data_IF_515414188718
#
_entry.id   IF_515414188718
#
_cell.length_a   1.000
_cell.length_b   1.000
_cell.length_c   1.000
_cell.angle_alpha   90.00
_cell.angle_beta   90.00
_cell.angle_gamma   90.00
#
_symmetry.space_group_name_H-M   'P 1'
#
loop_
_entity.id
_entity.type
_entity.pdbx_description
1 polymer ?
#
# COMPACT_ATOMS: atom_id res chain seq x y z
N UNK A 1 -13.33 13.22 -10.77
CA UNK A 1 -12.64 12.15 -9.77
C UNK A 1 -12.31 12.07 -8.62
N UNK A 2 -12.23 11.01 -7.67
CA UNK A 2 -12.24 11.37 -6.54
C UNK A 2 -10.62 11.49 -6.27
N UNK A 3 -10.27 12.53 -5.28
CA UNK A 3 -9.00 12.99 -4.73
C UNK A 3 -8.42 12.07 -4.31
N UNK A 4 -6.98 11.38 -5.01
CA UNK A 4 -5.97 10.44 -4.78
C UNK A 4 -5.23 11.54 -3.97
N UNK A 5 -4.12 10.38 -2.76
CA UNK A 5 -3.17 11.42 -2.15
C UNK A 5 -2.19 10.90 -2.50
N UNK A 6 -0.55 11.03 -2.25
CA UNK A 6 0.57 10.22 -2.77
C UNK A 6 1.32 10.85 -1.52
N UNK A 7 2.32 9.78 -1.12
CA UNK A 7 3.48 9.84 -0.46
C UNK A 7 4.10 11.18 -0.74
N UNK A 8 4.45 11.47 0.23
CA UNK A 8 5.55 12.65 0.31
C UNK A 8 6.80 12.56 1.41
N UNK A 9 8.20 12.94 1.00
CA UNK A 9 9.12 12.34 2.06
C UNK A 9 9.32 13.37 3.28
N UNK A 10 8.69 12.66 3.92
CA UNK A 10 8.71 13.15 5.15
C UNK A 10 9.92 13.90 6.15
N UNK A 11 10.70 13.48 5.71
CA UNK A 11 12.19 13.95 6.36
C UNK A 11 12.30 15.45 5.96
N UNK A 12 11.87 15.60 4.89
CA UNK A 12 11.82 17.18 4.30
C UNK A 12 10.46 18.07 4.68
N UNK A 13 9.78 17.30 6.33
CA UNK A 13 8.74 18.19 6.37
C UNK A 13 8.97 18.42 7.93
N UNK A 14 8.86 19.68 8.41
CA UNK A 14 9.31 19.86 9.95
C UNK A 14 8.35 19.55 10.78
N UNK A 15 6.80 19.83 10.39
CA UNK A 15 5.91 19.60 11.08
C UNK A 15 5.57 18.67 11.53
N UNK A 16 5.75 17.62 13.05
CA UNK A 16 5.01 16.11 13.11
C UNK A 16 4.24 15.56 12.74
N UNK A 17 2.80 16.42 13.48
CA UNK A 17 1.62 16.03 12.37
C UNK A 17 1.36 15.59 11.23
N UNK A 18 1.89 16.67 10.51
CA UNK A 18 1.99 16.35 8.80
C UNK A 18 2.50 15.49 8.46
N UNK A 19 4.06 14.64 9.00
CA UNK A 19 5.00 13.58 8.67
C UNK A 19 3.91 12.33 8.85
N UNK A 20 3.31 12.30 10.57
CA UNK A 20 1.98 11.19 10.51
C UNK A 20 1.09 11.37 9.70
N UNK A 21 0.55 12.54 9.17
CA UNK A 21 -0.80 12.07 8.46
C UNK A 21 -0.28 11.60 7.06
N UNK A 22 0.96 12.16 6.54
CA UNK A 22 1.40 11.31 5.20
C UNK A 22 2.10 9.94 5.28
N UNK A 23 2.17 9.53 6.29
CA UNK A 23 3.33 8.35 6.41
C UNK A 23 1.87 7.01 6.67
N UNK A 24 1.36 7.20 7.50
CA UNK A 24 0.46 6.36 8.10
C UNK A 24 -0.18 6.19 7.21
N UNK A 25 -0.92 6.65 6.15
CA UNK A 25 -2.11 6.54 5.77
C UNK A 25 -1.26 6.05 3.94
N UNK A 26 0.35 6.16 4.13
CA UNK A 26 0.98 5.79 2.25
C UNK A 26 1.05 4.34 2.80
N UNK A 27 0.42 3.49 1.48
CA UNK A 27 0.77 2.46 1.13
C UNK A 27 1.98 2.29 0.22
N UNK A 28 3.43 1.38 1.21
CA UNK A 28 4.26 0.96 0.45
C UNK A 28 4.53 -0.48 -0.10
N UNK A 29 4.73 -0.64 -1.80
CA UNK A 29 5.06 -1.67 -2.13
C UNK A 29 6.44 -1.99 -1.59
N UNK A 30 7.02 -3.37 -1.06
CA UNK A 30 7.64 -3.97 -0.87
C UNK A 30 7.87 -5.54 -1.69
N UNK A 31 8.90 -5.42 -3.12
CA UNK A 31 9.61 -6.62 -3.58
C UNK A 31 10.42 -6.09 -4.78
N UNK A 32 10.92 -7.58 -5.37
CA UNK A 32 12.23 -7.86 -5.65
C UNK A 32 12.21 -6.70 -6.91
N UNK A 33 13.52 -5.95 -7.45
CA UNK A 33 13.41 -5.38 -8.44
C UNK A 33 13.36 -5.90 -10.17
N UNK A 34 13.50 -7.33 -10.01
CA UNK A 34 13.65 -8.52 -10.82
C UNK A 34 12.66 -9.92 -10.08
N UNK A 35 11.99 -10.31 -11.27
CA UNK A 35 11.53 -11.73 -11.04
C UNK A 35 11.52 -12.97 -12.72
N UNK A 36 10.81 -13.81 -12.16
CA UNK A 36 11.20 -14.66 -13.23
C UNK A 36 9.76 -14.73 -14.03
N UNK A 37 9.89 -15.06 -15.21
CA UNK A 37 8.38 -15.44 -16.07
C UNK A 37 7.92 -16.75 -15.42
N UNK A 38 6.32 -16.71 -15.51
CA UNK A 38 5.93 -18.48 -14.77
C UNK A 38 6.25 -18.49 -13.15
N UNK A 39 6.74 -17.59 -12.65
CA UNK A 39 7.24 -18.23 -11.31
C UNK A 39 6.18 -17.16 -10.36
N UNK A 40 6.35 -17.92 -9.12
CA UNK A 40 5.82 -16.77 -7.98
C UNK A 40 6.45 -15.59 -7.45
N UNK A 41 5.76 -14.45 -7.90
CA UNK A 41 6.20 -13.12 -6.79
C UNK A 41 5.51 -12.69 -5.77
N UNK A 42 6.29 -12.87 -4.88
CA UNK A 42 5.50 -12.18 -3.36
C UNK A 42 5.73 -10.71 -3.64
N UNK A 43 4.51 -9.96 -3.12
CA UNK A 43 4.64 -8.76 -3.43
C UNK A 43 3.76 -8.32 -2.13
N UNK A 44 4.57 -7.85 -1.21
CA UNK A 44 4.37 -7.11 0.52
C UNK A 44 3.64 -5.57 -0.13
N UNK A 45 2.21 -5.27 0.45
CA UNK A 45 1.82 -3.84 0.50
C UNK A 45 1.97 -3.50 2.28
N UNK A 46 2.47 -2.49 3.05
CA UNK A 46 2.22 -1.79 4.48
C UNK A 46 1.94 -0.73 4.15
N UNK A 47 1.28 -0.88 5.35
CA UNK A 47 0.43 1.06 5.03
C UNK A 47 1.68 1.61 6.47
N UNK A 48 2.25 3.25 6.23
CA UNK A 48 3.33 3.56 6.96
C UNK A 48 4.34 2.74 7.18
N UNK A 49 5.58 3.19 7.05
CA UNK A 49 6.77 2.64 7.47
C UNK A 49 7.50 3.19 8.61
N UNK A 50 6.83 4.49 9.24
CA UNK A 50 7.40 5.06 10.45
C UNK A 50 5.97 5.32 11.66
N UNK A 51 5.07 5.49 10.86
CA UNK A 51 4.04 5.47 12.16
C UNK A 51 2.52 4.85 11.60
N UNK A 52 2.30 4.39 12.58
CA UNK A 52 1.32 3.12 12.96
C UNK A 52 -0.17 4.18 12.82
N UNK A 53 -1.42 3.48 11.61
CA UNK A 53 -2.49 3.59 11.72
C UNK A 53 -3.64 3.61 12.88
N UNK A 54 -4.86 3.68 12.99
CA UNK A 54 -5.25 3.40 14.56
C UNK A 54 -6.36 2.71 13.76
N UNK A 55 -7.08 1.66 14.67
CA UNK A 55 -7.80 0.61 13.95
C UNK A 55 -8.68 0.49 14.77
N UNK A 56 -10.05 1.50 14.64
CA UNK A 56 -10.65 1.96 15.50
C UNK A 56 -11.95 1.36 15.11
N UNK A 57 -13.49 1.33 15.27
CA UNK A 57 -14.90 1.06 15.02
C UNK A 57 -15.42 2.01 13.65
N UNK A 58 -14.80 3.08 13.70
CA UNK A 58 -14.81 4.14 12.70
C UNK A 58 -13.85 4.71 12.08
N UNK A 59 -12.49 4.43 12.28
CA UNK A 59 -11.47 4.76 11.84
C UNK A 59 -9.99 3.56 11.29
N UNK A 60 -10.06 3.16 10.19
CA UNK A 60 -9.03 1.98 10.05
C UNK A 60 -8.64 1.76 8.45
N UNK A 61 -7.86 1.28 8.31
CA UNK A 61 -7.52 0.93 6.62
C UNK A 61 -8.64 0.21 6.65
N UNK A 62 -9.22 0.42 5.11
CA UNK A 62 -10.73 -0.75 4.96
C UNK A 62 -9.94 -1.55 3.73
N UNK A 63 -9.12 -1.11 2.62
CA UNK A 63 -8.85 -1.82 1.95
C UNK A 63 -7.46 -1.68 1.35
N UNK A 64 -6.70 -2.49 0.83
CA UNK A 64 -5.67 -2.34 0.12
C UNK A 64 -5.74 -3.19 -1.41
N UNK A 65 -5.23 -2.76 -2.51
CA UNK A 65 -5.46 -2.77 -3.62
C UNK A 65 -4.25 -2.86 -4.75
N UNK A 66 -3.53 -4.08 -5.18
CA UNK A 66 -2.43 -4.36 -6.13
C UNK A 66 -2.61 -3.82 -7.43
N UNK A 67 -2.50 -3.08 -8.20
CA UNK A 67 -2.35 -2.47 -9.69
C UNK A 67 -1.04 -3.01 -10.50
N UNK A 68 -1.48 -3.18 -11.74
CA UNK A 68 -0.34 -3.09 -12.30
C UNK A 68 -0.81 -2.18 -13.71
N UNK A 69 -0.77 -0.37 -14.08
CA UNK A 69 -1.57 0.12 -14.62
C UNK A 69 -2.52 0.42 -14.30
N UNK A 70 -3.25 -0.35 -15.63
CA UNK A 70 -4.78 -0.29 -15.47
C UNK A 70 -5.90 -1.71 -14.78
N UNK A 71 -5.09 -2.65 -15.02
CA UNK A 71 -5.14 -3.82 -14.58
C UNK A 71 -5.22 -4.41 -12.85
N UNK A 72 -6.56 -4.28 -11.79
CA UNK A 72 -6.62 -4.90 -10.66
C UNK A 72 -6.07 -6.44 -10.64
N UNK A 73 -5.04 -6.16 -9.75
CA UNK A 73 -4.25 -7.80 -9.66
C UNK A 73 -5.05 -8.65 -8.36
N UNK A 74 -4.92 -7.77 -7.91
CA UNK A 74 -5.53 -8.49 -6.33
C UNK A 74 -5.90 -7.11 -5.29
N UNK A 75 -7.12 -7.95 -4.54
CA UNK A 75 -7.65 -6.75 -3.60
C UNK A 75 -7.29 -7.24 -2.23
N UNK A 76 -7.30 -7.31 -0.81
CA UNK A 76 -7.82 -6.95 0.21
C UNK A 76 -8.48 -6.07 0.71
N UNK A 77 -9.65 -6.78 1.86
CA UNK A 77 -10.72 -5.90 2.97
C UNK A 77 -10.36 -6.08 4.46
N UNK A 78 -9.92 -4.93 5.25
CA UNK A 78 -10.15 -5.44 6.77
C UNK A 78 -11.25 -4.80 7.18
N UNK A 79 -11.68 -6.05 7.77
CA UNK A 79 -13.00 -4.82 8.72
C UNK A 79 -12.66 -4.19 10.04
N UNK A 80 -12.97 -2.84 10.55
CA UNK A 80 -12.51 -2.51 11.55
C UNK A 80 -12.26 -4.07 12.49
N UNK A 81 -11.13 -3.05 13.61
CA UNK A 81 -10.54 -4.37 14.29
C UNK A 81 -9.73 -5.63 14.02
N UNK A 82 -8.96 -5.36 12.76
CA UNK A 82 -8.30 -6.17 12.28
C UNK A 82 -7.48 -6.73 12.67
N UNK A 83 -6.49 -5.77 13.45
CA UNK A 83 -5.41 -5.68 13.90
C UNK A 83 -5.53 -5.50 15.42
N UNK A 84 -6.92 -6.16 15.90
CA UNK A 84 -6.84 -6.57 17.24
C UNK A 84 -7.59 -4.98 18.34
N UNK A 85 -8.48 -4.19 17.46
CA UNK A 85 -8.48 -2.80 18.25
C UNK A 85 -7.52 -1.98 18.75
N UNK A 86 -6.32 -2.20 17.96
CA UNK A 86 -4.99 -1.72 17.96
C UNK A 86 -4.19 -0.65 16.87
N UNK A 87 -3.97 0.85 17.41
CA UNK A 87 -3.01 1.05 15.99
C UNK A 87 -1.74 0.11 15.64
N UNK A 88 -1.65 0.12 14.39
CA UNK A 88 -0.40 -0.87 13.54
C UNK A 88 -0.52 -0.28 12.07
N UNK A 89 0.41 -1.53 11.53
CA UNK A 89 0.22 -1.09 10.52
C UNK A 89 -0.71 -2.14 9.57
N UNK A 90 -1.45 -1.65 8.67
CA UNK A 90 -2.13 -2.74 7.82
C UNK A 90 -1.30 -2.98 6.84
N UNK A 91 -0.95 -4.38 6.72
CA UNK A 91 -0.13 -5.05 5.50
C UNK A 91 -0.74 -6.80 5.18
N UNK A 92 0.11 -7.03 4.05
CA UNK A 92 -0.43 -8.02 2.90
C UNK A 92 0.62 -8.48 1.95
N UNK A 93 0.42 -9.95 1.69
CA UNK A 93 1.54 -10.54 1.01
C UNK A 93 0.62 -10.81 -0.16
N UNK A 94 0.66 -10.22 -1.18
CA UNK A 94 -0.09 -11.02 -2.56
C UNK A 94 1.31 -11.86 -3.23
N UNK A 95 0.49 -13.02 -3.75
CA UNK A 95 1.38 -13.65 -4.42
C UNK A 95 0.66 -13.26 -6.14
N UNK A 96 1.31 -13.11 -6.67
CA UNK A 96 1.04 -13.10 -8.40
C UNK A 96 2.24 -13.74 -9.45
N UNK A 97 1.65 -14.11 -10.67
CA UNK A 97 2.81 -14.63 -11.47
C UNK A 97 2.96 -14.20 -12.80
N UNK A 98 3.55 -13.52 -12.92
CA UNK A 98 3.74 -12.09 -14.07
C UNK A 98 4.53 -12.93 -15.45
N UNK A 99 4.02 -12.67 -16.30
CA UNK A 99 4.23 -12.67 -17.44
C UNK A 99 4.99 -11.81 -18.37
N UNK A 100 5.56 -10.74 -17.50
CA UNK A 100 5.71 -9.32 -18.42
C UNK A 100 5.98 -8.09 -17.56
N UNK A 101 6.96 -7.52 -17.90
CA UNK A 101 7.27 -6.73 -17.16
C UNK A 101 6.15 -5.83 -16.37
N UNK A 102 6.18 -5.86 -14.89
CA UNK A 102 5.32 -4.83 -13.97
C UNK A 102 5.44 -3.37 -13.56
N UNK A 103 4.50 -2.72 -13.57
CA UNK A 103 5.10 -1.58 -13.29
C UNK A 103 3.44 -1.41 -12.17
N UNK A 104 3.70 -1.72 -10.95
CA UNK A 104 3.13 -1.94 -9.39
C UNK A 104 2.70 -0.71 -9.13
N UNK A 105 1.55 -0.31 -8.73
CA UNK A 105 0.73 0.58 -7.68
C UNK A 105 -0.19 0.03 -6.32
N UNK A 106 -0.01 0.56 -5.72
CA UNK A 106 -0.76 0.22 -4.35
C UNK A 106 -1.94 1.11 -3.97
N UNK A 107 -3.09 0.77 -4.02
CA UNK A 107 -4.34 1.72 -3.64
C UNK A 107 -4.72 1.28 -2.43
N UNK A 108 -4.99 2.57 -1.46
CA UNK A 108 -5.94 2.01 -0.04
C UNK A 108 -6.71 3.04 0.32
N UNK A 109 -7.58 2.77 1.20
CA UNK A 109 -8.46 3.44 1.60
C UNK A 109 -8.71 3.71 2.92
N UNK A 110 -8.45 4.95 3.64
CA UNK A 110 -8.57 5.01 5.04
C UNK A 110 -10.26 5.72 5.07
N UNK A 111 -10.97 4.96 6.20
CA UNK A 111 -12.11 5.14 6.38
C UNK A 111 -12.21 6.75 6.70
N UNK A 112 -11.35 7.26 7.20
CA UNK A 112 -12.10 8.87 7.75
C UNK A 112 -10.24 9.72 6.69
N UNK A 113 -9.82 9.41 5.49
CA UNK A 113 -8.75 10.21 5.28
C UNK A 113 -8.90 9.89 4.09
N UNK A 114 -9.15 8.85 2.91
CA UNK A 114 -9.79 9.06 1.79
C UNK A 114 -8.93 7.86 1.25
N UNK A 115 -8.56 8.27 -0.05
CA UNK A 115 -7.50 7.08 -1.10
C UNK A 115 -6.60 7.91 -1.18
N UNK A 116 -5.26 6.76 -0.80
CA UNK A 116 -3.99 7.32 -0.86
C UNK A 116 -3.35 5.84 -2.31
N UNK A 117 -2.30 6.05 -2.53
CA UNK A 117 -1.47 5.90 -3.32
C UNK A 117 -0.17 5.56 -3.40
N UNK A 118 0.75 4.65 -3.80
CA UNK A 118 2.22 4.52 -3.74
C UNK A 118 2.72 5.22 -5.03
N UNK A 119 3.95 5.21 -4.50
CA UNK A 119 4.98 5.39 -5.55
C UNK A 119 4.58 3.85 -6.56
N UNK A 120 5.01 4.11 -8.03
CA UNK A 120 5.24 3.05 -8.69
C UNK A 120 6.39 2.51 -8.41
N UNK A 121 6.04 0.96 -8.46
CA UNK A 121 7.44 -0.05 -8.11
C UNK A 121 7.41 -0.63 -9.69
N UNK A 122 8.27 -0.16 -10.65
CA UNK A 122 8.64 -1.56 -11.45
C UNK A 122 9.72 -2.41 -11.00
N UNK A 123 9.05 -3.90 -11.78
CA UNK A 123 9.48 -5.21 -11.43
C UNK A 123 9.72 -5.58 -12.93
N UNK A 124 11.23 -5.70 -13.22
CA UNK A 124 11.43 -6.11 -14.63
C UNK A 124 11.29 -8.00 -14.34
N UNK A 125 10.64 -8.57 -15.46
CA UNK A 125 10.06 -10.00 -15.78
C UNK A 125 11.36 -10.34 -16.79
N UNK A 126 12.35 -11.44 -16.22
CA UNK A 126 13.49 -12.13 -17.03
C UNK A 126 12.57 -13.88 -17.35
N UNK A 127 13.33 -13.98 -18.60
CA UNK A 127 12.97 -15.57 -18.59
C UNK A 127 13.03 -16.81 -18.05
#
# INVERSE_FOLDING_TARGET
MPKINTYQDISLIDREAKKDYIDRHSPFIHTVDEAKAGEKLTVKVKMGNEYVHPDDFDHFIKFIQLWNGDTLLAETNFPPGTLGNKAGHAEVDFYIVPSKDLNLVAMAYCTKHGLWQSDPKAVKISE
#
